data_IF_888425415955
#
_entry.id   IF_888425415955
#
_cell.length_a   1.000
_cell.length_b   1.000
_cell.length_c   1.000
_cell.angle_alpha   90.00
_cell.angle_beta   90.00
_cell.angle_gamma   90.00
#
_symmetry.space_group_name_H-M   'P 1'
#
loop_
_entity.id
_entity.type
_entity.pdbx_description
1 polymer ?
#
# COMPACT_ATOMS: atom_id res chain seq x y z
N UNK A 1 -2.07 70.65 -2.64
CA UNK A 1 -3.07 70.84 -4.15
C UNK A 1 -1.68 69.42 -5.44
N UNK A 2 -2.51 68.69 -5.20
CA UNK A 2 -1.89 67.58 -6.37
C UNK A 2 -2.56 67.53 -7.81
N UNK A 3 -2.03 67.46 -8.90
CA UNK A 3 -2.72 67.76 -10.18
C UNK A 3 -3.35 66.32 -10.81
N UNK A 4 -4.23 66.87 -11.61
CA UNK A 4 -4.91 65.66 -11.91
C UNK A 4 -4.39 64.69 -12.84
N UNK A 5 -5.33 63.66 -13.71
CA UNK A 5 -3.68 62.64 -14.16
C UNK A 5 -4.26 63.18 -15.83
N UNK A 6 -3.01 63.30 -16.68
CA UNK A 6 -3.77 63.42 -18.30
C UNK A 6 -4.50 62.00 -18.59
N UNK A 7 -5.16 62.79 -19.67
CA UNK A 7 -5.93 61.62 -20.72
C UNK A 7 -5.60 60.82 -21.60
N UNK A 8 -5.72 59.76 -21.89
CA UNK A 8 -4.97 58.48 -22.78
C UNK A 8 -5.82 58.67 -23.88
N UNK A 9 -5.27 58.51 -25.11
CA UNK A 9 -5.52 58.30 -26.66
C UNK A 9 -6.21 56.93 -26.70
N UNK A 10 -6.97 56.98 -27.43
CA UNK A 10 -8.31 55.49 -27.78
C UNK A 10 -7.27 54.50 -29.05
N UNK A 11 -6.69 53.70 -28.91
CA UNK A 11 -6.32 52.56 -29.76
C UNK A 11 -7.04 52.87 -31.23
N UNK A 12 -6.32 53.25 -32.28
CA UNK A 12 -6.89 52.62 -33.26
C UNK A 12 -6.85 51.64 -34.10
N UNK A 13 -8.20 51.06 -34.41
CA UNK A 13 -8.71 49.58 -34.53
C UNK A 13 -7.92 49.32 -35.93
N UNK A 14 -7.03 48.50 -35.67
CA UNK A 14 -6.54 47.73 -36.98
C UNK A 14 -7.23 46.93 -37.47
N UNK A 15 -7.64 46.82 -38.73
CA UNK A 15 -8.60 45.61 -39.11
C UNK A 15 -6.88 44.83 -39.80
N UNK A 16 -7.19 43.95 -39.31
CA UNK A 16 -6.66 42.72 -39.61
C UNK A 16 -6.85 41.95 -40.87
N UNK A 17 -6.13 42.13 -42.19
CA UNK A 17 -6.89 41.18 -43.14
C UNK A 17 -7.64 40.13 -43.34
N UNK A 18 -8.42 39.69 -43.99
CA UNK A 18 -8.94 37.89 -43.42
C UNK A 18 -8.34 37.38 -44.24
N UNK A 19 -7.16 37.45 -44.82
CA UNK A 19 -6.01 36.68 -45.55
C UNK A 19 -5.29 35.76 -44.73
N UNK A 20 -4.84 36.27 -43.72
CA UNK A 20 -3.77 35.56 -42.52
C UNK A 20 -4.30 34.94 -41.44
N UNK A 21 -5.47 34.40 -41.64
CA UNK A 21 -6.25 33.82 -40.69
C UNK A 21 -6.28 31.81 -41.55
N UNK A 22 -6.46 32.07 -42.63
CA UNK A 22 -6.74 30.98 -43.56
C UNK A 22 -5.20 30.03 -42.94
N UNK A 23 -4.01 30.83 -42.62
CA UNK A 23 -3.03 30.42 -42.66
C UNK A 23 -2.35 29.93 -41.81
N UNK A 24 -3.00 30.29 -40.17
CA UNK A 24 -3.01 30.12 -39.12
C UNK A 24 -3.56 28.87 -38.46
N UNK A 25 -4.87 28.75 -39.19
CA UNK A 25 -5.61 27.01 -39.39
C UNK A 25 -5.40 25.94 -40.03
N UNK A 26 -4.15 25.87 -40.79
CA UNK A 26 -3.72 24.76 -41.51
C UNK A 26 -2.64 24.36 -40.95
N UNK A 27 -1.94 25.19 -40.09
CA UNK A 27 -1.01 24.73 -39.43
C UNK A 27 -1.16 24.06 -38.18
N UNK A 28 -2.36 23.65 -37.65
CA UNK A 28 -3.20 23.43 -36.24
C UNK A 28 -3.79 21.89 -36.30
N UNK A 29 -3.56 21.21 -37.91
CA UNK A 29 -3.69 20.12 -38.44
C UNK A 29 -3.11 19.27 -38.88
N UNK A 30 -1.96 19.20 -38.19
CA UNK A 30 -0.45 18.72 -38.86
C UNK A 30 -0.45 17.78 -37.76
N UNK A 31 -0.38 18.28 -36.33
CA UNK A 31 0.16 17.59 -35.04
C UNK A 31 -0.79 16.19 -34.58
N UNK A 32 -0.84 15.52 -35.42
CA UNK A 32 -1.52 14.39 -35.02
C UNK A 32 -1.49 13.02 -35.17
N UNK A 33 -0.18 12.53 -35.20
CA UNK A 33 0.97 11.63 -35.71
C UNK A 33 1.48 11.06 -34.27
N UNK A 34 0.85 10.69 -33.10
CA UNK A 34 1.39 9.93 -32.13
C UNK A 34 2.15 8.74 -32.86
N UNK A 35 3.39 9.41 -32.74
CA UNK A 35 3.89 8.16 -33.54
C UNK A 35 4.31 6.66 -32.84
N UNK A 36 3.62 5.92 -33.34
CA UNK A 36 4.16 4.36 -33.19
C UNK A 36 5.54 3.95 -33.11
N UNK A 37 6.61 4.26 -32.01
CA UNK A 37 7.81 3.95 -31.36
C UNK A 37 7.68 2.40 -32.58
N UNK A 38 7.87 2.50 -33.54
CA UNK A 38 8.70 1.00 -34.33
C UNK A 38 9.87 1.22 -33.15
N UNK A 39 9.86 -0.18 -32.51
CA UNK A 39 10.88 -0.68 -31.55
C UNK A 39 12.27 -0.96 -32.79
N UNK A 40 13.49 -0.20 -32.04
CA UNK A 40 14.70 -0.48 -33.09
C UNK A 40 15.38 -1.79 -33.37
N UNK A 41 15.20 -1.53 -34.92
CA UNK A 41 15.53 -3.31 -35.60
C UNK A 41 17.03 -3.65 -34.91
N UNK A 42 16.16 -5.09 -34.15
CA UNK A 42 16.78 -5.94 -33.33
C UNK A 42 16.27 -5.93 -31.69
N UNK A 43 15.39 -5.36 -31.39
CA UNK A 43 14.94 -5.63 -30.40
C UNK A 43 14.34 -6.77 -30.84
N UNK A 44 15.16 -7.95 -29.50
CA UNK A 44 13.79 -9.21 -28.82
C UNK A 44 12.47 -8.94 -28.67
N UNK A 45 11.43 -9.18 -29.21
CA UNK A 45 10.16 -9.09 -29.10
C UNK A 45 9.56 -9.83 -27.93
N UNK A 46 10.14 -11.05 -27.06
CA UNK A 46 9.95 -11.35 -26.34
C UNK A 46 10.39 -10.73 -24.80
N UNK A 47 11.61 -9.65 -25.32
CA UNK A 47 11.96 -8.83 -24.21
C UNK A 47 11.54 -7.66 -24.48
N UNK A 48 10.98 -7.57 -25.28
CA UNK A 48 9.78 -5.73 -25.22
C UNK A 48 8.45 -6.57 -24.16
N UNK A 49 8.09 -7.25 -24.52
CA UNK A 49 7.00 -7.85 -24.02
C UNK A 49 7.26 -8.17 -22.32
N UNK A 50 8.34 -8.69 -21.94
CA UNK A 50 8.99 -8.33 -20.40
C UNK A 50 9.05 -7.20 -19.98
N UNK A 51 9.89 -6.34 -20.45
CA UNK A 51 9.49 -4.58 -19.96
C UNK A 51 8.07 -3.83 -19.98
N UNK A 52 7.28 -4.34 -20.86
CA UNK A 52 5.94 -3.83 -20.41
C UNK A 52 5.34 -4.63 -19.25
N UNK A 53 5.77 -5.67 -19.48
CA UNK A 53 5.40 -5.96 -18.00
C UNK A 53 5.87 -5.65 -16.52
N UNK A 54 7.34 -5.40 -16.78
CA UNK A 54 7.66 -4.68 -15.56
C UNK A 54 7.63 -3.39 -15.60
N UNK A 55 7.23 -2.38 -16.54
CA UNK A 55 6.82 -1.17 -16.40
C UNK A 55 5.13 -0.78 -15.75
N UNK A 56 3.98 -1.88 -15.57
CA UNK A 56 3.18 -1.98 -15.57
C UNK A 56 2.16 -1.77 -16.62
N UNK A 57 2.81 -1.67 -17.80
CA UNK A 57 1.69 -2.02 -19.22
C UNK A 57 1.57 -3.47 -19.43
N UNK A 58 0.42 -4.01 -18.26
CA UNK A 58 0.12 -5.48 -18.42
C UNK A 58 -1.02 -5.80 -19.49
N UNK A 59 -1.61 -4.93 -19.81
CA UNK A 59 -2.24 -4.79 -21.12
C UNK A 59 -1.67 -5.27 -22.58
N UNK A 60 -1.03 -4.45 -22.55
CA UNK A 60 -0.04 -4.22 -23.83
C UNK A 60 1.03 -5.63 -23.74
N UNK A 61 1.52 -5.90 -22.78
CA UNK A 61 2.36 -7.09 -22.27
C UNK A 61 1.25 -8.67 -22.85
N UNK A 62 0.52 -8.33 -22.13
CA UNK A 62 -0.80 -9.66 -22.38
C UNK A 62 -0.51 -10.15 -23.99
N UNK A 63 -1.46 -8.67 -24.78
CA UNK A 63 -1.18 -8.49 -26.37
C UNK A 63 0.04 -9.03 -27.28
N UNK A 64 1.34 -8.76 -26.67
CA UNK A 64 2.35 -8.86 -26.89
C UNK A 64 3.08 -10.21 -26.57
N UNK A 65 2.09 -10.95 -25.61
CA UNK A 65 2.55 -12.72 -25.53
C UNK A 65 1.75 -13.10 -26.17
N UNK A 66 0.19 -12.89 -26.23
CA UNK A 66 -0.18 -14.01 -27.31
C UNK A 66 -0.13 -13.41 -28.89
N UNK A 67 0.90 -12.27 -29.33
CA UNK A 67 1.01 -12.27 -30.59
C UNK A 67 2.39 -13.79 -30.75
N UNK A 68 3.44 -13.50 -29.68
CA UNK A 68 4.15 -14.49 -29.42
C UNK A 68 4.56 -15.52 -29.23
N UNK A 69 2.55 -16.57 -28.69
CA UNK A 69 2.07 -17.49 -28.39
C UNK A 69 1.97 -17.89 -29.88
N UNK A 70 1.20 -17.28 -30.92
CA UNK A 70 0.95 -17.13 -32.08
C UNK A 70 1.99 -17.77 -33.32
N UNK A 71 2.91 -17.73 -33.04
CA UNK A 71 4.29 -17.78 -34.03
C UNK A 71 5.11 -18.72 -33.18
N UNK A 72 5.02 -19.19 -31.92
CA UNK A 72 5.56 -20.00 -31.36
C UNK A 72 5.32 -21.26 -31.35
N UNK A 73 5.98 -22.27 -31.25
CA UNK A 73 5.97 -24.04 -31.05
C UNK A 73 5.68 -24.24 -29.35
N UNK A 74 5.12 -25.80 -29.38
CA UNK A 74 5.02 -25.86 -27.95
C UNK A 74 6.76 -26.55 -27.67
N UNK A 75 7.12 -25.91 -26.43
CA UNK A 75 6.82 -25.77 -25.31
C UNK A 75 6.54 -24.09 -24.81
N UNK A 76 7.34 -23.32 -25.99
CA UNK A 76 7.43 -21.92 -25.50
C UNK A 76 6.40 -21.23 -25.99
N UNK A 77 5.07 -21.59 -27.13
CA UNK A 77 4.06 -21.51 -26.90
C UNK A 77 2.98 -21.17 -26.39
N UNK A 78 3.32 -22.22 -24.90
CA UNK A 78 2.66 -22.32 -23.44
C UNK A 78 3.10 -21.77 -22.47
N UNK A 79 4.61 -21.42 -22.57
CA UNK A 79 4.96 -20.47 -21.61
C UNK A 79 4.08 -18.68 -21.97
N UNK A 80 4.56 -18.26 -23.36
CA UNK A 80 3.71 -17.41 -23.58
C UNK A 80 2.14 -16.88 -23.78
N UNK A 81 1.56 -18.23 -23.61
CA UNK A 81 -0.04 -17.99 -23.18
C UNK A 81 0.14 -17.51 -21.38
N UNK A 82 0.77 -18.58 -20.47
CA UNK A 82 0.91 -18.71 -19.56
C UNK A 82 0.63 -17.12 -18.84
N UNK A 83 1.94 -16.37 -19.25
CA UNK A 83 2.36 -15.04 -19.27
C UNK A 83 1.16 -14.03 -20.04
N UNK A 84 1.02 -14.20 -20.99
CA UNK A 84 -0.72 -13.72 -21.48
C UNK A 84 -1.65 -13.44 -20.11
N UNK A 85 -1.96 -14.38 -19.71
CA UNK A 85 -2.95 -15.09 -19.23
C UNK A 85 -2.83 -14.16 -18.17
N UNK A 86 -1.34 -14.24 -17.25
CA UNK A 86 -1.33 -13.36 -15.61
C UNK A 86 -1.44 -11.91 -15.91
N UNK A 87 -1.17 -11.23 -17.21
CA UNK A 87 -0.94 -10.04 -17.49
C UNK A 87 -2.34 -9.48 -17.78
N UNK A 88 -3.16 -10.39 -18.28
CA UNK A 88 -4.55 -9.94 -18.56
C UNK A 88 -5.34 -9.86 -17.39
N UNK A 89 -5.06 -10.96 -16.47
CA UNK A 89 -5.42 -11.23 -15.22
C UNK A 89 -4.97 -9.64 -14.29
N UNK A 90 -3.65 -9.15 -14.45
CA UNK A 90 -3.17 -8.08 -13.42
C UNK A 90 -3.59 -7.00 -14.07
N UNK A 91 -4.12 -7.04 -15.58
CA UNK A 91 -4.85 -5.93 -16.24
C UNK A 91 -6.58 -5.89 -16.02
N UNK A 92 -6.78 -6.26 -14.97
CA UNK A 92 -8.30 -6.28 -14.45
C UNK A 92 -9.26 -6.95 -15.88
N UNK A 93 -8.56 -7.84 -16.22
CA UNK A 93 -9.47 -8.68 -17.48
C UNK A 93 -9.54 -10.41 -16.92
N UNK A 94 -9.78 -10.64 -16.03
CA UNK A 94 -9.71 -12.16 -15.33
C UNK A 94 -10.66 -13.31 -15.95
N UNK A 95 -11.38 -12.55 -16.74
CA UNK A 95 -12.51 -13.61 -17.97
C UNK A 95 -11.64 -14.13 -18.90
N UNK A 96 -10.71 -13.01 -19.81
CA UNK A 96 -9.74 -13.23 -20.24
C UNK A 96 -8.62 -14.29 -19.84
N UNK A 97 -7.95 -13.77 -19.20
CA UNK A 97 -6.92 -14.67 -18.73
C UNK A 97 -7.61 -15.85 -18.30
N UNK A 98 -8.48 -16.49 -18.06
CA UNK A 98 -9.15 -18.06 -17.75
C UNK A 98 -9.42 -18.71 -19.42
N UNK A 99 -9.99 -17.70 -20.34
CA UNK A 99 -10.21 -18.41 -21.65
C UNK A 99 -8.96 -18.24 -22.14
N UNK A 100 -7.52 -17.75 -22.09
CA UNK A 100 -6.06 -18.01 -22.27
C UNK A 100 -5.47 -19.37 -21.58
N UNK A 101 -6.26 -18.95 -20.49
CA UNK A 101 -5.56 -20.35 -19.53
C UNK A 101 -5.95 -21.61 -19.86
N UNK A 102 -7.29 -22.01 -19.95
CA UNK A 102 -7.78 -23.21 -20.58
C UNK A 102 -7.27 -23.48 -21.87
N UNK A 103 -6.49 -22.44 -23.26
CA UNK A 103 -6.04 -23.05 -24.19
C UNK A 103 -4.51 -23.66 -24.10
N UNK A 104 -4.23 -23.64 -22.34
CA UNK A 104 -2.68 -24.24 -21.96
C UNK A 104 -2.79 -25.75 -22.37
N UNK A 105 -1.83 -26.45 -22.96
CA UNK A 105 -1.63 -27.34 -23.08
C UNK A 105 -0.85 -28.06 -22.24
N UNK A 106 -0.88 -28.99 -20.99
CA UNK A 106 0.56 -29.24 -19.83
C UNK A 106 0.67 -31.03 -20.40
N UNK A 107 1.41 -31.33 -21.25
CA UNK A 107 1.95 -32.73 -21.29
C UNK A 107 1.94 -33.49 -20.12
N UNK A 108 1.65 -34.70 -20.02
CA UNK A 108 2.09 -35.47 -18.75
C UNK A 108 3.52 -35.72 -18.57
N UNK A 109 4.08 -35.59 -17.42
CA UNK A 109 5.07 -35.55 -16.77
C UNK A 109 6.07 -34.08 -17.00
N UNK A 110 5.18 -33.33 -17.25
CA UNK A 110 5.65 -31.31 -17.70
C UNK A 110 5.38 -30.95 -16.11
N UNK A 111 5.91 -31.38 -14.82
CA UNK A 111 5.79 -30.51 -13.63
C UNK A 111 5.97 -28.93 -13.75
N UNK A 112 7.16 -28.56 -13.92
CA UNK A 112 7.02 -27.25 -14.17
C UNK A 112 6.05 -26.34 -14.66
N UNK A 113 5.52 -26.87 -16.34
CA UNK A 113 4.69 -26.23 -16.91
C UNK A 113 3.04 -26.09 -15.51
N UNK A 114 2.74 -27.42 -15.27
CA UNK A 114 1.83 -27.57 -14.48
C UNK A 114 1.86 -26.85 -13.55
N UNK A 115 2.95 -26.74 -12.96
CA UNK A 115 3.13 -25.77 -11.77
C UNK A 115 3.09 -24.58 -11.55
N UNK A 116 3.64 -24.05 -12.80
CA UNK A 116 3.68 -22.53 -13.94
C UNK A 116 1.73 -22.25 -13.45
N UNK A 117 1.33 -22.99 -14.79
CA UNK A 117 -0.43 -23.08 -14.70
C UNK A 117 -1.57 -23.49 -14.09
N UNK A 118 -0.89 -23.72 -12.56
CA UNK A 118 -1.56 -24.01 -11.19
C UNK A 118 -1.56 -22.22 -10.27
N UNK A 119 -0.13 -21.81 -10.76
CA UNK A 119 -0.06 -20.25 -10.29
C UNK A 119 -0.82 -19.78 -10.97
N UNK A 120 -0.79 -19.47 -12.07
CA UNK A 120 -1.58 -18.40 -12.73
C UNK A 120 -3.21 -18.57 -12.74
N UNK A 121 -3.60 -19.63 -12.14
CA UNK A 121 -4.92 -20.02 -12.34
C UNK A 121 -5.44 -19.39 -10.81
N UNK A 122 -4.63 -19.51 -9.59
CA UNK A 122 -4.44 -19.14 -8.43
C UNK A 122 -4.35 -17.74 -8.18
N UNK A 123 -3.41 -17.10 -9.18
CA UNK A 123 -3.20 -15.57 -9.13
C UNK A 123 -4.77 -15.15 -9.60
N UNK A 124 -5.27 -15.42 -10.95
CA UNK A 124 -6.63 -15.00 -11.92
C UNK A 124 -7.56 -15.39 -10.16
N UNK A 125 -8.24 -16.00 -9.53
CA UNK A 125 -8.82 -16.71 -8.76
C UNK A 125 -8.45 -15.54 -7.38
N UNK A 126 -7.44 -15.18 -7.25
CA UNK A 126 -7.21 -13.81 -6.25
C UNK A 126 -7.69 -12.42 -6.77
N UNK A 127 -7.24 -12.11 -8.19
CA UNK A 127 -8.02 -11.27 -9.04
C UNK A 127 -9.39 -11.02 -8.88
N UNK A 128 -10.05 -12.48 -8.64
CA UNK A 128 -11.17 -12.31 -8.99
C UNK A 128 -12.04 -12.03 -7.67
N UNK A 129 -11.23 -11.72 -6.83
CA UNK A 129 -11.33 -12.23 -4.91
C UNK A 129 -11.94 -13.27 -4.61
N UNK A 130 -11.81 -14.22 -4.67
CA UNK A 130 -11.94 -15.72 -4.75
C UNK A 130 -10.56 -16.23 -3.76
N UNK A 131 -10.26 -15.52 -2.59
CA UNK A 131 -9.15 -15.84 -1.82
C UNK A 131 -8.73 -17.32 -1.62
N UNK A 132 -10.28 -18.26 -0.88
CA UNK A 132 -10.13 -19.65 -1.02
C UNK A 132 -9.69 -20.52 -2.01
N UNK A 133 -10.23 -20.18 -3.04
CA UNK A 133 -9.87 -21.17 -4.52
C UNK A 133 -8.93 -20.52 -5.02
N UNK A 134 -8.16 -19.63 -4.51
CA UNK A 134 -6.30 -19.08 -4.77
C UNK A 134 -5.61 -20.01 -4.54
N UNK A 135 -6.01 -20.12 -2.90
CA UNK A 135 -5.06 -21.06 -2.01
C UNK A 135 -5.50 -22.41 -2.47
N UNK A 136 -6.48 -23.07 -2.44
CA UNK A 136 -6.57 -24.70 -3.12
C UNK A 136 -6.10 -24.69 -4.72
N UNK A 137 -6.25 -23.84 -5.67
CA UNK A 137 -5.95 -24.58 -7.40
C UNK A 137 -4.48 -24.19 -7.22
N UNK A 138 -3.54 -22.76 -6.50
CA UNK A 138 -2.47 -22.87 -6.44
C UNK A 138 -1.38 -23.89 -4.86
N UNK A 139 -2.54 -25.01 -5.06
CA UNK A 139 -1.63 -26.18 -4.65
C UNK A 139 -0.19 -26.59 -5.44
N UNK A 140 0.69 -26.43 -4.86
CA UNK A 140 1.95 -27.05 -5.24
C UNK A 140 2.45 -28.40 -4.49
N UNK A 141 2.62 -29.55 -4.92
CA UNK A 141 3.52 -30.56 -4.34
C UNK A 141 5.11 -29.71 -4.89
N UNK A 142 6.07 -30.41 -3.68
CA UNK A 142 7.70 -29.91 -3.42
C UNK A 142 7.85 -28.37 -3.82
N UNK A 143 6.52 -27.61 -3.40
CA UNK A 143 7.09 -26.07 -3.59
C UNK A 143 8.37 -25.71 -3.50
N UNK A 144 9.11 -26.15 -2.41
CA UNK A 144 10.38 -25.76 -2.33
C UNK A 144 11.79 -26.30 -2.81
N UNK A 145 11.59 -27.19 -4.27
CA UNK A 145 12.23 -27.47 -4.95
C UNK A 145 12.07 -27.04 -6.45
N UNK A 146 10.87 -25.80 -6.16
CA UNK A 146 10.44 -25.87 -7.20
C UNK A 146 11.69 -24.23 -7.86
N UNK A 147 12.01 -23.93 -8.80
CA UNK A 147 12.29 -22.34 -9.15
C UNK A 147 12.05 -21.79 -8.15
N UNK A 148 13.38 -20.41 -8.07
CA UNK A 148 13.05 -19.66 -7.16
C UNK A 148 12.17 -18.17 -7.62
N UNK A 149 11.79 -18.40 -8.58
CA UNK A 149 10.85 -17.33 -9.12
C UNK A 149 9.64 -17.98 -9.15
N UNK A 150 9.22 -19.14 -8.89
CA UNK A 150 8.12 -19.35 -8.57
C UNK A 150 7.59 -19.61 -7.14
N UNK A 151 8.89 -20.01 -6.52
CA UNK A 151 8.58 -19.91 -5.20
C UNK A 151 7.98 -18.18 -4.82
N UNK A 152 8.86 -17.75 -5.33
CA UNK A 152 8.46 -16.06 -4.75
C UNK A 152 7.25 -15.62 -5.20
N UNK A 153 6.67 -16.22 -6.49
CA UNK A 153 5.32 -15.97 -6.97
C UNK A 153 4.18 -16.67 -5.69
N UNK A 154 4.77 -17.66 -5.71
CA UNK A 154 3.64 -18.47 -5.02
C UNK A 154 3.01 -17.69 -3.75
N UNK A 155 4.31 -17.78 -2.65
CA UNK A 155 4.77 -16.87 -1.56
C UNK A 155 3.46 -15.67 -1.26
N UNK A 156 4.06 -14.64 -2.91
CA UNK A 156 3.36 -13.91 -2.58
C UNK A 156 1.51 -13.85 -2.87
N UNK A 157 1.40 -14.85 -3.69
CA UNK A 157 -0.05 -15.33 -3.98
C UNK A 157 -0.22 -15.48 -2.54
N UNK A 158 -0.33 -16.72 -1.72
CA UNK A 158 -0.80 -16.90 -0.44
C UNK A 158 -0.87 -15.96 0.36
N UNK A 159 0.55 -14.78 0.63
CA UNK A 159 -0.38 -14.13 1.46
C UNK A 159 -1.07 -12.84 1.21
N UNK A 160 -1.27 -12.71 -0.37
CA UNK A 160 -2.22 -11.53 -0.56
C UNK A 160 -3.81 -12.55 -0.14
N UNK A 161 -3.71 -13.79 -0.66
CA UNK A 161 -5.07 -14.80 -0.61
C UNK A 161 -5.07 -14.78 0.53
N UNK A 162 -4.32 -14.84 1.91
CA UNK A 162 -4.47 -14.99 3.31
C UNK A 162 -5.36 -14.14 3.82
N UNK A 163 -4.06 -12.62 3.42
CA UNK A 163 -4.83 -11.40 3.88
C UNK A 163 -6.39 -11.40 3.26
N UNK A 164 -6.84 -11.05 2.52
CA UNK A 164 -7.80 -11.42 1.33
C UNK A 164 -8.86 -12.03 2.09
N UNK A 165 -8.86 -13.44 2.52
CA UNK A 165 -9.43 -14.64 3.23
C UNK A 165 -9.56 -13.97 5.13
N UNK A 166 -9.30 -13.03 5.40
CA UNK A 166 -9.56 -12.15 6.92
C UNK A 166 -8.49 -13.25 7.75
N UNK A 167 -7.01 -13.79 7.37
CA UNK A 167 -6.32 -14.73 7.77
C UNK A 167 -4.61 -13.95 7.92
N UNK A 168 -4.58 -12.48 8.72
CA UNK A 168 -3.32 -11.82 9.12
C UNK A 168 -1.98 -12.54 8.98
N UNK A 169 -2.03 -13.93 10.16
CA UNK A 169 -1.00 -14.48 10.52
C UNK A 169 -0.10 -14.99 9.34
N UNK A 170 -0.93 -16.13 8.62
CA UNK A 170 -0.70 -16.71 7.67
C UNK A 170 -0.56 -15.96 6.62
N UNK A 171 -0.70 -14.95 6.21
CA UNK A 171 -0.01 -13.40 5.22
C UNK A 171 1.04 -13.66 6.26
N UNK A 172 1.08 -12.83 7.13
CA UNK A 172 2.60 -12.34 7.28
C UNK A 172 3.49 -13.87 7.49
N UNK A 173 3.09 -15.12 7.86
CA UNK A 173 4.03 -16.55 7.73
C UNK A 173 4.39 -16.39 6.23
N UNK A 174 3.68 -16.50 5.25
CA UNK A 174 3.89 -16.33 3.73
C UNK A 174 4.67 -15.76 3.21
N UNK A 175 4.59 -14.48 4.11
CA UNK A 175 5.55 -13.55 3.73
C UNK A 175 6.97 -13.29 4.45
N UNK A 176 7.30 -13.98 5.41
CA UNK A 176 8.52 -14.19 5.96
C UNK A 176 9.08 -15.30 5.38
N UNK A 177 8.90 -16.04 4.94
CA UNK A 177 8.94 -17.34 3.75
C UNK A 177 9.73 -16.40 2.42
N UNK A 178 8.48 -15.31 1.31
CA UNK A 178 8.91 -14.50 0.79
C UNK A 178 10.48 -13.72 0.88
N UNK A 179 10.17 -13.16 2.10
CA UNK A 179 11.34 -12.53 2.31
C UNK A 179 13.08 -13.36 2.19
N UNK A 180 13.00 -14.62 2.74
CA UNK A 180 14.03 -15.37 2.60
C UNK A 180 14.55 -15.52 1.16
N UNK A 181 13.88 -15.11 -0.02
CA UNK A 181 13.89 -15.45 -1.29
C UNK A 181 14.30 -14.05 -2.10
N UNK A 182 13.77 -12.77 -1.15
CA UNK A 182 14.22 -11.46 -1.57
C UNK A 182 15.38 -11.20 -1.39
N UNK A 183 16.54 -10.34 -2.71
CA UNK A 183 17.28 -9.67 -2.63
C UNK A 183 17.54 -8.56 -3.48
N UNK A 184 16.66 -7.78 -4.38
CA UNK A 184 16.14 -6.30 -4.17
C UNK A 184 16.00 -5.53 -2.69
N UNK A 185 16.73 -4.75 -2.71
CA UNK A 185 16.81 -3.77 -1.24
C UNK A 185 15.14 -3.54 -1.56
N UNK A 186 14.61 -2.40 -2.14
CA UNK A 186 13.19 -2.17 -2.41
C UNK A 186 11.82 -3.40 -2.03
N UNK A 187 12.26 -4.60 -3.24
CA UNK A 187 11.55 -5.71 -2.67
C UNK A 187 11.43 -6.01 -1.31
N UNK A 188 12.75 -5.94 -0.49
CA UNK A 188 12.71 -6.43 0.91
C UNK A 188 11.95 -5.09 1.57
N UNK A 189 12.37 -4.00 1.56
CA UNK A 189 11.59 -2.80 2.03
C UNK A 189 9.80 -3.69 2.33
N UNK A 190 9.08 -3.39 0.67
CA UNK A 190 7.76 -3.20 0.18
C UNK A 190 7.15 -4.78 1.19
N UNK A 191 8.37 -6.03 1.04
CA UNK A 191 7.93 -7.06 2.20
C UNK A 191 7.67 -7.00 3.20
N UNK A 192 8.57 -6.14 4.05
CA UNK A 192 8.32 -5.91 5.52
C UNK A 192 7.53 -4.94 6.12
N UNK A 193 7.08 -4.07 5.12
CA UNK A 193 6.08 -3.12 5.30
C UNK A 193 4.57 -3.90 4.99
N UNK A 194 4.78 -4.70 4.36
CA UNK A 194 3.36 -5.25 4.25
C UNK A 194 3.29 -6.94 5.42
N UNK A 195 4.08 -7.28 5.62
CA UNK A 195 4.53 -8.19 7.03
C UNK A 195 3.99 -7.13 7.91
N UNK A 196 4.31 -6.11 7.96
CA UNK A 196 4.03 -5.15 9.47
C UNK A 196 2.47 -4.95 9.04
N UNK A 197 1.68 -4.36 7.88
CA UNK A 197 0.51 -4.23 7.91
C UNK A 197 -0.45 -5.79 8.10
N UNK A 198 0.21 -7.24 7.74
CA UNK A 198 -0.98 -7.89 8.33
C UNK A 198 -0.49 -8.34 9.86
N UNK A 199 0.46 -8.17 10.43
CA UNK A 199 0.44 -8.21 11.95
C UNK A 199 -0.46 -7.17 12.48
N UNK A 200 -0.09 -5.83 12.09
CA UNK A 200 -1.33 -4.81 13.05
C UNK A 200 -2.67 -5.00 12.66
N UNK A 201 -3.03 -6.50 11.88
CA UNK A 201 -4.61 -6.39 11.50
C UNK A 201 -4.61 -7.64 13.23
N UNK A 202 -4.25 -8.18 13.74
CA UNK A 202 -3.90 -9.07 14.91
C UNK A 202 -4.38 -8.38 15.96
N UNK A 203 -5.28 -8.39 16.79
CA UNK A 203 -5.25 -8.25 18.10
C UNK A 203 -4.53 -8.33 19.34
N UNK A 204 -4.53 -7.40 20.36
CA UNK A 204 -4.08 -7.53 21.36
C UNK A 204 -3.77 -8.65 21.93
N UNK A 205 -4.64 -9.78 22.22
CA UNK A 205 -4.88 -11.05 22.82
C UNK A 205 -4.39 -12.38 21.86
N UNK A 206 -4.63 -11.92 20.44
CA UNK A 206 -4.20 -12.75 19.50
C UNK A 206 -2.49 -12.78 19.38
N UNK A 207 -1.90 -12.16 19.93
CA UNK A 207 -0.40 -11.49 19.46
C UNK A 207 0.09 -11.81 21.14
N UNK A 208 -0.36 -11.95 22.00
CA UNK A 208 -0.03 -12.42 23.30
C UNK A 208 0.19 -14.14 23.34
N UNK A 209 -1.50 -14.88 23.04
CA UNK A 209 -1.19 -16.33 22.61
C UNK A 209 -0.74 -16.70 21.98
N UNK A 210 -0.05 -16.24 20.18
CA UNK A 210 1.06 -16.63 19.64
C UNK A 210 1.85 -16.60 19.43
N UNK A 211 2.46 -15.47 20.63
CA UNK A 211 3.69 -15.19 21.13
C UNK A 211 4.17 -16.54 22.51
N UNK A 212 2.74 -16.76 23.08
CA UNK A 212 2.95 -18.46 24.07
C UNK A 212 3.29 -19.69 23.49
N UNK A 213 3.07 -19.44 21.62
CA UNK A 213 2.89 -20.65 20.94
C UNK A 213 4.48 -20.61 20.26
N UNK A 214 4.92 -21.88 20.46
CA UNK A 214 5.91 -21.84 19.76
C UNK A 214 6.08 -21.86 17.88
N UNK A 215 6.66 -20.09 17.68
CA UNK A 215 6.62 -19.86 16.25
C UNK A 215 8.27 -19.68 15.60
N UNK A 216 8.23 -20.68 14.39
CA UNK A 216 9.82 -21.05 13.74
C UNK A 216 10.09 -19.85 13.49
N UNK A 217 11.90 -19.59 13.88
CA UNK A 217 12.44 -18.59 13.06
C UNK A 217 11.95 -17.08 13.09
N UNK A 218 12.32 -16.37 12.21
CA UNK A 218 12.24 -14.80 11.99
C UNK A 218 10.66 -14.74 12.35
N UNK A 219 9.38 -14.98 12.35
CA UNK A 219 8.06 -14.94 12.26
C UNK A 219 8.32 -14.60 13.88
N UNK A 220 8.55 -15.17 14.86
CA UNK A 220 8.46 -14.47 16.06
C UNK A 220 9.30 -13.21 16.93
N UNK A 221 10.27 -13.11 15.69
CA UNK A 221 10.75 -11.75 16.22
C UNK A 221 10.00 -10.64 15.76
N UNK A 222 9.10 -10.90 14.11
CA UNK A 222 7.85 -10.45 13.86
C UNK A 222 6.88 -9.58 14.82
N UNK A 223 6.51 -11.12 15.38
CA UNK A 223 5.02 -10.76 16.33
C UNK A 223 6.08 -10.12 17.80
N UNK A 224 7.31 -10.23 17.90
CA UNK A 224 7.66 -9.57 19.31
C UNK A 224 7.81 -8.17 19.09
N UNK A 225 7.86 -7.82 17.78
CA UNK A 225 7.68 -6.09 17.43
C UNK A 225 6.58 -5.86 17.18
N UNK A 226 5.46 -6.33 17.01
CA UNK A 226 4.44 -5.98 16.77
C UNK A 226 3.71 -5.90 17.75
N UNK A 227 3.96 -6.94 18.93
CA UNK A 227 3.67 -6.23 20.41
C UNK A 227 4.04 -5.84 21.24
N UNK A 228 5.38 -5.06 21.04
CA UNK A 228 5.57 -3.68 21.64
C UNK A 228 5.00 -2.59 21.06
N UNK A 229 4.97 -2.83 19.73
CA UNK A 229 4.46 -1.26 18.93
C UNK A 229 3.47 -1.25 19.58
N UNK A 230 2.16 -2.56 19.98
CA UNK A 230 0.98 -2.52 20.17
C UNK A 230 1.00 -1.70 21.90
N UNK A 231 1.37 -2.61 22.90
CA UNK A 231 1.70 -2.67 23.89
C UNK A 231 2.01 -0.88 24.81
N UNK A 232 2.35 -0.33 23.74
CA UNK A 232 3.24 1.19 23.67
C UNK A 232 2.56 2.28 23.29
N UNK A 233 1.44 2.68 23.62
CA UNK A 233 0.84 3.90 22.72
C UNK A 233 1.09 4.53 23.80
N UNK A 234 2.32 5.64 24.23
CA UNK A 234 1.78 6.49 25.42
C UNK A 234 3.28 6.23 26.27
N UNK A 235 4.67 5.49 25.89
CA UNK A 235 5.58 6.07 26.44
C UNK A 235 6.89 5.56 25.41
N UNK A 236 7.15 6.33 24.59
CA UNK A 236 8.40 6.64 23.20
C UNK A 236 9.90 6.03 23.95
N UNK A 237 10.12 6.03 25.26
CA UNK A 237 10.89 5.84 25.80
C UNK A 237 11.26 4.29 26.06
N UNK A 238 9.93 3.85 26.40
CA UNK A 238 9.61 2.11 26.66
C UNK A 238 9.89 1.54 25.46
N UNK A 239 9.50 2.10 24.14
CA UNK A 239 9.50 1.52 22.99
C UNK A 239 10.88 1.11 22.46
N UNK A 240 11.96 2.60 22.86
CA UNK A 240 13.19 2.18 22.50
C UNK A 240 13.90 1.39 23.26
N UNK A 241 13.84 0.93 24.67
CA UNK A 241 14.13 -0.22 25.38
C UNK A 241 13.64 -1.30 25.12
N UNK A 242 12.43 -1.11 24.45
CA UNK A 242 11.91 -2.59 23.96
C UNK A 242 12.70 -3.21 22.39
N UNK A 243 12.69 -2.15 21.79
CA UNK A 243 13.33 -2.37 20.76
C UNK A 243 14.84 -2.78 20.77
N UNK A 244 15.72 -1.80 21.71
CA UNK A 244 16.74 -2.69 22.36
C UNK A 244 17.31 -4.10 22.43
N UNK A 245 15.85 -4.16 23.59
CA UNK A 245 15.73 -5.93 24.10
C UNK A 245 16.38 -6.86 23.16
N UNK A 246 15.10 -6.29 21.73
CA UNK A 246 14.49 -6.96 20.90
C UNK A 246 15.85 -7.64 19.98
N UNK A 247 16.51 -6.08 19.72
CA UNK A 247 17.82 -6.31 18.84
C UNK A 247 18.51 -7.29 19.47
N UNK A 248 18.73 -7.41 21.16
CA UNK A 248 19.39 -8.17 21.79
C UNK A 248 19.53 -9.94 21.39
N UNK A 249 17.89 -9.92 21.21
CA UNK A 249 17.36 -11.27 21.11
C UNK A 249 17.55 -11.94 19.79
N UNK A 250 17.36 -10.73 18.90
CA UNK A 250 17.32 -11.24 17.66
C UNK A 250 18.15 -10.57 16.80
N UNK A 251 19.41 -10.68 16.52
CA UNK A 251 20.32 -10.07 16.25
C UNK A 251 20.59 -10.00 14.54
N UNK A 252 20.10 -11.30 13.87
CA UNK A 252 20.36 -11.58 12.43
C UNK A 252 19.26 -11.25 12.04
N UNK A 253 17.93 -10.68 12.41
CA UNK A 253 16.61 -10.55 12.03
C UNK A 253 17.03 -9.99 10.85
N UNK A 254 15.40 -10.27 9.75
CA UNK A 254 15.23 -8.92 8.98
C UNK A 254 15.15 -7.82 9.08
N UNK A 255 14.11 -7.38 9.87
CA UNK A 255 13.50 -5.86 10.34
C UNK A 255 14.66 -5.05 10.70
N UNK A 256 16.05 -5.36 11.47
CA UNK A 256 17.12 -4.91 11.89
C UNK A 256 17.42 -3.67 11.12
N UNK A 257 17.53 -4.20 10.11
CA UNK A 257 17.99 -2.86 8.79
C UNK A 257 16.88 -1.90 8.07
N UNK A 258 15.55 -2.18 8.36
CA UNK A 258 14.54 -1.20 7.52
C UNK A 258 13.61 -1.06 8.43
N UNK A 259 12.65 -2.09 9.22
CA UNK A 259 11.58 -1.84 10.06
C UNK A 259 11.90 -1.41 11.11
N UNK A 260 13.02 -1.67 11.81
CA UNK A 260 13.57 -1.32 13.71
C UNK A 260 13.71 0.63 13.24
N UNK A 261 15.10 1.20 11.90
CA UNK A 261 14.48 1.96 12.17
C UNK A 261 13.38 2.96 11.63
N UNK A 262 12.91 2.94 11.00
CA UNK A 262 11.39 3.61 10.69
C UNK A 262 10.44 3.28 11.86
N UNK A 263 10.59 2.52 12.33
CA UNK A 263 9.67 2.26 13.94
C UNK A 263 10.45 3.08 15.33
N UNK A 264 11.67 2.99 15.42
CA UNK A 264 12.32 4.34 15.93
C UNK A 264 12.23 5.75 15.51
N UNK A 265 12.40 5.72 14.45
CA UNK A 265 11.77 7.34 14.04
C UNK A 265 10.54 7.91 13.89
N UNK A 266 9.12 6.72 13.70
CA UNK A 266 8.37 7.01 13.73
C UNK A 266 7.72 7.02 15.40
N UNK A 267 8.49 6.05 16.78
CA UNK A 267 8.49 6.49 17.95
C UNK A 267 8.84 8.12 18.31
N UNK A 268 10.32 8.15 17.81
CA UNK A 268 10.53 9.74 18.24
C UNK A 268 10.39 11.13 17.52
N UNK A 269 9.14 10.55 16.28
CA UNK A 269 8.78 11.69 16.18
C UNK A 269 7.18 11.66 16.83
N UNK A 270 6.71 10.63 17.29
CA UNK A 270 5.51 10.35 18.39
C UNK A 270 5.73 11.34 19.91
N UNK A 271 7.38 11.60 20.06
CA UNK A 271 7.78 12.31 21.25
C UNK A 271 7.06 13.61 21.49
N UNK A 272 6.53 14.15 20.52
CA UNK A 272 5.25 14.96 21.71
C UNK A 272 3.92 14.63 21.71
N UNK A 273 4.07 14.18 23.05
CA UNK A 273 2.94 14.21 23.72
C UNK A 273 2.45 15.63 23.97
N UNK A 274 1.43 16.12 23.19
CA UNK A 274 1.07 17.42 23.37
C UNK A 274 0.95 17.56 25.49
N UNK A 275 1.91 19.17 25.57
CA UNK A 275 1.82 19.08 27.05
C UNK A 275 0.16 20.07 27.14
N UNK A 276 -0.15 20.47 26.33
CA UNK A 276 -1.89 20.89 26.27
C UNK A 276 -2.47 20.32 25.25
N UNK A 277 -3.72 19.70 25.77
CA UNK A 277 -4.77 19.00 24.50
C UNK A 277 -5.68 20.17 25.09
N UNK A 278 -6.71 20.53 23.95
CA UNK A 278 -7.85 20.93 23.71
C UNK A 278 -8.83 20.67 23.13
N UNK A 279 -10.07 19.93 23.94
CA UNK A 279 -10.96 19.81 23.85
C UNK A 279 -12.15 20.37 23.44
N UNK A 280 -12.97 20.35 22.20
CA UNK A 280 -13.94 20.87 21.46
C UNK A 280 -15.06 20.55 21.46
N UNK A 281 -15.82 20.85 22.15
CA UNK A 281 -17.13 20.32 22.58
C UNK A 281 -18.57 21.07 22.60
N UNK A 282 -19.66 21.21 21.69
CA UNK A 282 -20.83 22.00 21.91
C UNK A 282 -21.83 21.81 23.13
N UNK A 283 -21.36 22.11 24.30
CA UNK A 283 -21.52 21.86 25.30
C UNK A 283 -22.91 22.40 26.17
N UNK A 284 -23.45 23.56 24.99
CA UNK A 284 -24.79 23.97 24.89
C UNK A 284 -25.56 23.61 23.98
N UNK A 285 -26.89 23.85 23.30
CA UNK A 285 -28.13 23.66 22.94
C UNK A 285 -27.94 21.69 22.26
N UNK A 286 -28.83 21.59 20.95
CA UNK A 286 -29.61 20.14 21.10
C UNK A 286 -28.25 19.33 20.88
N UNK A 287 -26.97 19.23 20.99
CA UNK A 287 -25.68 18.34 21.06
C UNK A 287 -25.16 17.97 22.62
N UNK A 288 -25.69 19.02 23.37
CA UNK A 288 -24.70 19.21 25.08
C UNK A 288 -24.55 17.84 25.80
N UNK A 289 -25.68 16.81 25.42
CA UNK A 289 -25.99 15.70 26.38
C UNK A 289 -24.91 14.70 26.09
N UNK A 290 -24.68 14.76 24.67
CA UNK A 290 -24.25 13.59 23.61
C UNK A 290 -22.41 13.80 23.91
N UNK A 291 -22.33 15.51 23.47
CA UNK A 291 -20.74 16.18 24.09
C UNK A 291 -20.28 15.90 25.74
N UNK A 292 -21.14 16.09 26.82
CA UNK A 292 -21.38 15.27 28.04
C UNK A 292 -20.37 14.27 28.51
N UNK A 293 -21.34 13.25 27.54
CA UNK A 293 -20.83 11.47 27.51
C UNK A 293 -19.32 11.52 26.37
N UNK A 294 -19.46 12.02 25.89
CA UNK A 294 -18.22 12.57 25.37
C UNK A 294 -16.78 12.94 26.39
N UNK A 295 -17.35 14.04 26.80
CA UNK A 295 -16.02 14.36 27.90
C UNK A 295 -15.83 13.43 28.99
N UNK A 296 -17.05 13.18 29.40
CA UNK A 296 -16.77 12.56 30.64
C UNK A 296 -15.81 10.94 30.16
N UNK A 297 -16.35 10.60 28.81
CA UNK A 297 -15.70 9.46 28.67
C UNK A 297 -14.27 9.59 28.07
N UNK A 298 -13.82 10.64 27.75
CA UNK A 298 -12.48 11.16 27.47
C UNK A 298 -11.88 11.26 28.40
N UNK A 299 -12.62 12.27 29.67
CA UNK A 299 -11.59 11.90 31.32
C UNK A 299 -11.22 11.05 32.03
N UNK A 300 -12.61 9.42 31.79
CA UNK A 300 -12.09 8.34 32.46
C UNK A 300 -11.09 7.90 31.80
N UNK A 301 -11.03 8.04 30.64
CA UNK A 301 -9.66 7.33 29.92
C UNK A 301 -8.53 7.98 30.27
N UNK A 302 -8.25 9.40 30.54
CA UNK A 302 -7.51 10.13 30.77
C UNK A 302 -6.51 9.39 32.06
N UNK A 303 -7.55 9.77 32.94
CA UNK A 303 -7.25 9.76 34.76
C UNK A 303 -7.15 8.04 34.72
N UNK A 304 -7.68 7.31 34.14
CA UNK A 304 -7.12 5.55 33.89
C UNK A 304 -5.85 5.18 33.36
N UNK A 305 -5.18 6.40 33.05
CA UNK A 305 -3.89 6.05 32.40
C UNK A 305 -3.33 6.72 33.62
N UNK A 306 -2.71 5.68 34.67
CA UNK A 306 -2.07 6.16 35.90
C UNK A 306 -0.77 5.74 35.75
N UNK A 307 0.32 6.55 34.63
CA UNK A 307 1.61 6.18 34.60
C UNK A 307 2.82 7.16 33.94
N UNK A 308 1.95 8.70 33.57
CA UNK A 308 3.06 9.31 33.22
C UNK A 308 3.65 10.47 33.75
N UNK A 309 4.56 10.42 34.65
CA UNK A 309 5.79 11.85 34.91
C UNK A 309 5.13 13.19 34.35
N UNK A 310 4.42 13.55 33.91
CA UNK A 310 3.97 14.77 33.30
C UNK A 310 2.81 14.48 32.56
N UNK A 311 1.26 14.72 33.04
CA UNK A 311 0.16 14.84 32.66
C UNK A 311 -0.17 15.59 31.22
N UNK A 312 -0.38 15.28 30.61
CA UNK A 312 -1.01 16.77 29.34
C UNK A 312 -2.15 17.49 29.69
N UNK A 313 -1.79 18.65 30.10
CA UNK A 313 -3.09 19.58 30.49
C UNK A 313 -4.33 19.73 29.55
N UNK A 314 -5.22 19.34 30.15
CA UNK A 314 -6.67 19.24 29.42
C UNK A 314 -7.02 20.57 29.24
N UNK A 315 -7.72 21.17 28.31
CA UNK A 315 -8.60 22.58 28.09
C UNK A 315 -9.91 22.22 27.37
N UNK A 316 -10.82 22.37 28.46
CA UNK A 316 -12.28 22.03 27.23
C UNK A 316 -12.61 23.44 26.68
N UNK A 317 -13.18 23.43 25.55
CA UNK A 317 -14.05 24.71 24.73
C UNK A 317 -14.93 24.44 24.32
N UNK A 318 -16.28 25.27 24.90
CA UNK A 318 -17.33 25.14 24.24
C UNK A 318 -17.12 25.76 22.99
N UNK A 319 -17.79 24.79 22.39
CA UNK A 319 -17.94 25.41 20.71
C UNK A 319 -19.47 25.78 20.74
N UNK A 320 -20.25 26.07 21.13
CA UNK A 320 -21.59 26.68 21.02
C UNK A 320 -22.60 25.57 20.13
N UNK A 321 -23.70 26.65 19.78
CA UNK A 321 -24.92 25.81 18.94
C UNK A 321 -24.42 26.29 17.69
N UNK A 322 -23.39 27.55 17.26
CA UNK A 322 -23.62 27.79 15.94
C UNK A 322 -22.55 27.25 15.09
N UNK A 323 -21.87 27.34 13.99
CA UNK A 323 -20.66 26.72 13.43
C UNK A 323 -19.78 27.84 13.48
N UNK A 324 -20.20 29.50 13.60
CA UNK A 324 -19.13 30.47 13.65
C UNK A 324 -18.35 29.67 15.02
N UNK A 325 -19.01 29.44 16.29
CA UNK A 325 -18.77 29.02 17.14
C UNK A 325 -17.56 28.27 17.33
N UNK A 326 -17.80 27.26 16.67
CA UNK A 326 -16.78 25.94 16.75
C UNK A 326 -15.64 26.78 16.03
N UNK A 327 -15.77 27.50 15.09
CA UNK A 327 -14.43 28.03 14.17
C UNK A 327 -13.21 29.13 15.49
N UNK A 328 -14.49 29.89 16.33
CA UNK A 328 -13.80 30.61 17.44
C UNK A 328 -13.06 30.13 18.56
N UNK A 329 -13.45 28.67 18.76
CA UNK A 329 -13.06 28.09 19.99
C UNK A 329 -11.48 27.39 19.51
N UNK A 330 -11.53 26.45 18.14
CA UNK A 330 -10.88 26.13 17.37
C UNK A 330 -9.63 27.34 17.65
N UNK A 331 -9.37 28.87 17.03
CA UNK A 331 -8.90 30.04 17.17
C UNK A 331 -8.26 30.20 18.26
N UNK A 332 -9.25 29.99 19.41
CA UNK A 332 -8.50 30.10 20.69
C UNK A 332 -8.02 28.96 21.07
N UNK A 333 -8.47 27.74 21.27
CA UNK A 333 -7.11 26.46 21.49
C UNK A 333 -5.92 26.45 20.82
N UNK A 334 -5.63 27.14 19.55
CA UNK A 334 -4.14 27.08 19.00
C UNK A 334 -3.82 28.60 19.78
N UNK A 335 -4.05 29.85 20.08
CA UNK A 335 -3.67 30.87 20.46
C UNK A 335 -3.69 30.27 22.03
N UNK A 336 -3.93 29.59 23.47
CA UNK A 336 -4.05 28.68 24.10
C UNK A 336 -2.33 27.88 24.14
N UNK A 337 -1.94 27.76 22.82
CA UNK A 337 -1.02 26.88 22.81
C UNK A 337 -1.26 25.57 22.76
N UNK A 338 -2.50 24.93 22.50
CA UNK A 338 -3.15 23.78 22.74
C UNK A 338 -1.37 22.97 21.46
N UNK A 339 -0.80 21.83 22.05
CA UNK A 339 -0.65 20.80 20.95
C UNK A 339 -0.93 19.97 20.24
N UNK A 340 -1.86 19.86 20.55
CA UNK A 340 -3.19 19.05 19.88
C UNK A 340 -4.67 19.02 20.47
N UNK A 341 -5.43 19.21 19.50
CA UNK A 341 -6.89 19.84 19.39
C UNK A 341 -7.95 18.59 18.88
N UNK A 342 -9.16 17.81 19.72
CA UNK A 342 -9.47 17.03 19.67
C UNK A 342 -11.20 17.85 19.73
N UNK A 343 -12.01 17.70 18.67
CA UNK A 343 -13.34 18.08 18.37
C UNK A 343 -14.14 17.50 17.50
#
# INVERSE_FOLDING_TARGET
MQPSPPTQPRPKAATIPFLTIAWLLTLALLGGCAGVQHPAPGANPARQARALEKAGHYQQAAQAYEELARRASVPQREDFLLRAAYAWSTAGQPAKARTILAAVHVPPGATLLGARRRLVLGEIDLAERRPLQALSDSTLAHAEQLPPEIRRRLYRLRAEAYLQAGNPLESARARVALGRLLREPQAIRDNQEQIWRALGRLTTPALERLRSAAQPGALRGWLALAELARATPGNPRAVSRGIADWERQYPDHPATQVLVPQLLQYFAAARGYPRRIALLLPLRGPYARASKAVLDGFLAAYYAHTGQSAPAEIRVYDTGDQPADAVQGYRRAIRDGAGFIVG
#
